data_IF_320369200286
#
_entry.id   IF_320369200286
#
_cell.length_a   1.000
_cell.length_b   1.000
_cell.length_c   1.000
_cell.angle_alpha   90.00
_cell.angle_beta   90.00
_cell.angle_gamma   90.00
#
_symmetry.space_group_name_H-M   'P 1'
#
loop_
_entity.id
_entity.type
_entity.pdbx_description
1 polymer ?
#
# COMPACT_ATOMS: atom_id res chain seq x y z
N UNK A 1 51.04 -37.30 54.07
CA UNK A 1 50.43 -38.28 53.05
C UNK A 1 49.68 -37.78 52.19
N UNK A 2 49.93 -36.80 51.30
CA UNK A 2 49.49 -36.41 50.62
C UNK A 2 49.47 -36.79 49.16
N UNK A 3 48.63 -37.24 48.56
CA UNK A 3 48.00 -37.70 47.09
C UNK A 3 47.14 -37.19 46.43
N UNK A 4 47.53 -36.15 46.02
CA UNK A 4 46.68 -35.55 44.98
C UNK A 4 46.84 -36.21 43.78
N UNK A 5 45.62 -36.68 43.62
CA UNK A 5 45.37 -37.40 41.94
C UNK A 5 45.23 -36.36 41.11
N UNK A 6 46.30 -35.82 40.29
CA UNK A 6 46.21 -35.03 39.34
C UNK A 6 46.01 -35.83 38.43
N UNK A 7 44.70 -35.21 37.78
CA UNK A 7 43.64 -35.49 36.94
C UNK A 7 43.66 -35.03 35.94
N UNK A 8 44.82 -35.93 34.94
CA UNK A 8 45.03 -36.12 33.15
C UNK A 8 43.98 -35.56 32.51
N UNK A 9 44.03 -34.65 32.12
CA UNK A 9 42.96 -34.15 31.26
C UNK A 9 43.64 -34.82 29.76
N UNK A 10 42.28 -35.25 28.84
CA UNK A 10 42.90 -36.18 27.61
C UNK A 10 42.89 -35.02 26.54
N UNK A 11 44.90 -34.78 26.52
CA UNK A 11 45.89 -34.46 25.25
C UNK A 11 45.41 -34.82 23.88
N UNK A 12 43.91 -34.07 23.27
CA UNK A 12 44.23 -34.14 21.97
C UNK A 12 45.42 -34.77 21.09
N UNK A 13 46.28 -35.44 20.39
CA UNK A 13 47.13 -35.65 19.93
C UNK A 13 47.23 -35.34 18.79
N UNK A 14 47.32 -34.45 17.92
CA UNK A 14 47.18 -33.59 16.46
C UNK A 14 47.70 -34.44 15.36
N UNK A 15 48.02 -35.72 16.12
CA UNK A 15 48.67 -36.35 15.00
C UNK A 15 47.98 -37.68 14.84
N UNK A 16 46.93 -37.91 15.27
CA UNK A 16 45.69 -39.03 15.04
C UNK A 16 45.12 -38.67 14.11
N UNK A 17 45.30 -39.95 13.34
CA UNK A 17 44.49 -39.84 11.96
C UNK A 17 42.83 -40.51 12.15
N UNK A 18 43.01 -40.40 12.54
CA UNK A 18 41.09 -40.46 13.53
C UNK A 18 40.35 -39.89 13.92
N UNK A 19 40.76 -38.90 14.64
CA UNK A 19 40.10 -37.49 15.14
C UNK A 19 39.71 -36.75 14.32
N UNK A 20 39.44 -36.80 13.46
CA UNK A 20 38.66 -35.95 12.43
C UNK A 20 37.55 -36.69 11.82
N UNK A 21 37.87 -38.13 12.10
CA UNK A 21 36.67 -39.14 11.91
C UNK A 21 36.18 -39.27 12.89
N UNK A 22 36.32 -39.05 14.10
CA UNK A 22 35.49 -38.99 15.58
C UNK A 22 34.69 -38.24 15.64
N UNK A 23 34.94 -37.19 15.34
CA UNK A 23 34.74 -35.80 15.49
C UNK A 23 33.50 -35.12 13.80
N UNK A 24 33.85 -36.01 13.00
CA UNK A 24 32.82 -35.95 11.43
C UNK A 24 31.79 -35.66 11.70
N UNK A 25 31.13 -36.35 12.60
CA UNK A 25 29.59 -36.17 12.50
C UNK A 25 29.44 -34.88 12.57
N UNK A 26 29.66 -34.52 14.06
CA UNK A 26 29.72 -33.17 14.82
C UNK A 26 29.51 -32.41 14.16
N UNK A 27 30.83 -31.96 13.47
CA UNK A 27 31.28 -31.28 12.98
C UNK A 27 30.51 -30.95 11.44
N UNK A 28 30.05 -31.99 11.32
CA UNK A 28 29.01 -32.15 9.89
C UNK A 28 27.98 -31.39 10.47
N UNK A 29 27.39 -31.78 11.60
CA UNK A 29 26.26 -30.93 12.25
C UNK A 29 26.03 -29.73 12.25
N UNK A 30 27.02 -29.15 12.86
CA UNK A 30 27.61 -27.77 13.55
C UNK A 30 27.71 -26.78 12.23
N UNK A 31 28.57 -27.49 11.30
CA UNK A 31 28.32 -26.93 9.69
C UNK A 31 27.05 -26.92 8.98
N UNK A 32 26.57 -27.59 8.91
CA UNK A 32 25.40 -27.69 8.29
C UNK A 32 23.96 -26.55 8.55
N UNK A 33 24.09 -27.06 10.04
CA UNK A 33 23.22 -26.43 11.13
C UNK A 33 23.73 -24.67 10.78
N UNK A 34 24.64 -24.12 11.01
CA UNK A 34 24.88 -22.59 10.73
C UNK A 34 25.05 -22.42 9.59
N UNK A 35 25.40 -23.12 8.64
CA UNK A 35 25.14 -22.97 7.09
C UNK A 35 23.37 -22.60 6.70
N UNK A 36 22.50 -23.26 7.15
CA UNK A 36 21.14 -23.49 7.27
C UNK A 36 20.57 -22.24 7.97
N UNK A 37 21.04 -21.76 9.16
CA UNK A 37 20.79 -20.71 9.43
C UNK A 37 21.06 -18.84 8.88
N UNK A 38 22.40 -19.36 8.15
CA UNK A 38 22.93 -18.12 7.06
C UNK A 38 21.67 -17.94 6.17
N UNK A 39 21.81 -18.89 5.46
CA UNK A 39 20.83 -19.49 4.36
C UNK A 39 19.68 -19.07 4.36
N UNK A 40 18.98 -19.81 5.09
CA UNK A 40 17.16 -19.09 6.09
C UNK A 40 17.21 -17.71 6.18
N UNK A 41 18.21 -17.25 6.99
CA UNK A 41 18.67 -15.46 7.45
C UNK A 41 18.53 -14.72 6.28
N UNK A 42 19.15 -14.90 5.01
CA UNK A 42 19.34 -14.39 3.73
C UNK A 42 18.19 -14.69 3.13
N UNK A 43 17.53 -15.50 2.99
CA UNK A 43 16.64 -16.15 1.79
C UNK A 43 15.10 -15.41 2.69
N UNK A 44 14.95 -15.43 4.37
CA UNK A 44 13.95 -14.09 4.93
C UNK A 44 14.34 -13.27 4.36
N UNK A 45 15.33 -12.46 4.47
CA UNK A 45 15.02 -11.38 3.89
C UNK A 45 15.37 -10.53 2.78
N UNK A 46 15.62 -11.89 2.26
CA UNK A 46 14.78 -11.33 0.45
C UNK A 46 13.81 -11.37 0.23
N UNK A 47 12.75 -12.55 0.57
CA UNK A 47 11.91 -13.06 0.41
C UNK A 47 10.96 -11.58 1.52
N UNK A 48 11.16 -11.21 2.85
CA UNK A 48 10.27 -10.33 3.57
C UNK A 48 10.40 -8.68 2.47
N UNK A 49 11.82 -8.94 1.47
CA UNK A 49 11.78 -7.42 0.70
C UNK A 49 10.98 -7.32 -0.93
N UNK A 50 11.28 -8.91 -1.29
CA UNK A 50 10.38 -9.09 -2.30
C UNK A 50 8.77 -9.05 -2.28
N UNK A 51 8.27 -9.40 -1.03
CA UNK A 51 6.64 -9.81 -0.17
C UNK A 51 6.73 -8.10 -0.24
N UNK A 52 6.93 -7.58 0.84
CA UNK A 52 6.72 -5.54 1.05
C UNK A 52 6.48 -4.79 -0.19
N UNK A 53 7.71 -5.28 -1.20
CA UNK A 53 7.57 -4.83 -2.62
C UNK A 53 6.16 -5.25 -3.59
N UNK A 54 5.57 -6.24 -3.56
CA UNK A 54 4.70 -6.50 -4.19
C UNK A 54 3.19 -6.17 -3.32
N UNK A 55 3.57 -5.93 -2.13
CA UNK A 55 2.14 -5.47 -1.41
C UNK A 55 2.32 -3.61 -1.17
N UNK A 56 2.96 -3.15 -1.08
CA UNK A 56 3.04 -1.63 -1.63
C UNK A 56 3.02 -1.49 -3.24
N UNK A 57 3.07 -2.33 -4.46
CA UNK A 57 2.68 -1.88 -5.55
C UNK A 57 1.54 -2.18 -5.75
N UNK A 58 1.10 -3.30 -5.18
CA UNK A 58 -0.97 -3.32 -5.18
C UNK A 58 -1.52 -2.74 -4.21
N UNK A 59 -1.15 -1.99 -3.44
CA UNK A 59 -1.63 -1.05 -2.55
C UNK A 59 -1.75 0.68 -3.44
N UNK A 60 -0.51 0.99 -3.73
CA UNK A 60 -0.34 1.91 -4.48
C UNK A 60 -1.09 1.66 -6.14
N UNK A 61 -1.05 0.74 -6.82
CA UNK A 61 -1.86 0.65 -7.73
C UNK A 61 -3.63 0.82 -7.92
N UNK A 62 -3.98 0.17 -6.75
CA UNK A 62 -5.57 0.30 -6.29
C UNK A 62 -5.68 2.24 -5.83
N UNK A 63 -4.98 2.71 -5.14
CA UNK A 63 -4.79 3.92 -5.20
C UNK A 63 -4.72 4.73 -6.79
N UNK A 64 -3.75 4.68 -7.01
CA UNK A 64 -3.73 5.00 -8.47
C UNK A 64 -5.01 5.04 -9.40
N UNK A 65 -5.49 4.12 -9.63
CA UNK A 65 -7.31 4.31 -10.00
C UNK A 65 -7.96 4.89 -9.62
N UNK A 66 -8.03 4.88 -8.39
CA UNK A 66 -9.12 5.93 -7.13
C UNK A 66 -8.35 7.67 -8.18
N UNK A 67 -6.82 7.76 -8.15
CA UNK A 67 -6.35 9.26 -8.50
C UNK A 67 -6.91 9.33 -9.98
N UNK A 68 -6.53 8.66 -10.47
CA UNK A 68 -7.28 8.65 -12.58
C UNK A 68 -8.44 8.77 -12.42
N UNK A 69 -9.34 8.37 -11.46
CA UNK A 69 -11.05 8.40 -11.54
C UNK A 69 -11.16 10.40 -10.94
N UNK A 70 -10.69 10.52 -9.95
CA UNK A 70 -10.76 11.59 -9.40
C UNK A 70 -9.84 12.92 -10.92
N UNK A 71 -9.19 12.36 -11.62
CA UNK A 71 -8.31 13.24 -12.65
C UNK A 71 -9.75 13.30 -13.91
N UNK A 72 -10.41 12.44 -14.29
CA UNK A 72 -11.29 12.19 -15.19
C UNK A 72 -12.61 13.03 -14.76
N UNK A 73 -12.80 12.34 -13.68
CA UNK A 73 -14.51 13.35 -12.80
C UNK A 73 -14.12 15.00 -12.86
N UNK A 74 -12.89 14.87 -12.40
CA UNK A 74 -12.23 16.65 -12.89
C UNK A 74 -12.51 17.02 -13.83
N UNK A 75 -11.78 16.38 -14.84
CA UNK A 75 -11.75 16.86 -16.55
C UNK A 75 -13.21 16.93 -16.92
N UNK A 76 -14.33 16.51 -16.28
CA UNK A 76 -15.53 16.09 -16.64
C UNK A 76 -16.79 17.43 -16.31
N UNK A 77 -16.24 18.18 -15.01
CA UNK A 77 -16.86 19.33 -14.53
C UNK A 77 -16.40 20.36 -14.96
N UNK A 78 -18.00 21.19 -15.55
CA UNK A 78 -17.81 22.09 -16.42
C UNK A 78 -16.56 23.37 -15.39
N UNK A 79 -15.67 23.86 -16.72
CA UNK A 79 -15.11 25.16 -16.06
C UNK A 79 -16.01 26.32 -16.00
N UNK A 80 -16.15 26.64 -15.00
CA UNK A 80 -16.79 28.40 -14.81
C UNK A 80 -15.93 29.16 -15.16
N UNK A 81 -16.53 29.57 -16.72
CA UNK A 81 -16.10 30.50 -17.79
C UNK A 81 -15.90 31.62 -17.31
N UNK A 82 -14.79 32.06 -16.73
CA UNK A 82 -14.08 33.29 -16.40
C UNK A 82 -14.33 33.92 -18.38
N UNK A 83 -15.85 34.28 -18.35
CA UNK A 83 -16.25 35.32 -19.50
C UNK A 83 -14.83 36.33 -19.64
N UNK A 84 -13.52 36.78 -20.10
CA UNK A 84 -12.96 37.71 -20.16
C UNK A 84 -12.99 37.73 -21.07
N UNK A 85 -14.21 38.63 -21.74
CA UNK A 85 -14.05 39.16 -22.82
C UNK A 85 -13.10 40.95 -22.51
N UNK A 86 -12.32 41.53 -23.16
CA UNK A 86 -12.18 42.45 -23.76
C UNK A 86 -11.52 42.71 -24.58
N UNK A 87 -12.25 44.20 -25.82
CA UNK A 87 -11.74 44.14 -27.11
C UNK A 87 -10.24 44.57 -27.34
N UNK A 88 -9.38 44.75 -28.30
CA UNK A 88 -8.30 45.22 -28.60
C UNK A 88 -7.74 46.82 -27.93
N UNK A 89 -6.79 47.23 -28.37
CA UNK A 89 -6.14 48.58 -29.11
C UNK A 89 -4.36 48.71 -28.55
N UNK A 90 -3.82 48.71 -29.55
CA UNK A 90 -2.23 49.23 -30.25
C UNK A 90 -1.33 48.71 -29.88
N UNK A 91 -0.19 49.00 -31.78
CA UNK A 91 0.81 48.48 -31.53
C UNK A 91 1.80 49.59 -31.73
N UNK A 92 2.66 48.59 -30.62
CA UNK A 92 4.18 49.43 -30.91
C UNK A 92 5.17 50.09 -30.58
N UNK A 93 6.77 50.12 -31.03
CA UNK A 93 7.90 49.58 -30.90
C UNK A 93 8.65 49.79 -29.76
N UNK A 94 9.10 48.16 -29.65
CA UNK A 94 10.77 48.47 -28.90
C UNK A 94 11.62 47.74 -29.55
N UNK A 95 12.86 48.45 -30.06
CA UNK A 95 14.19 48.01 -30.22
C UNK A 95 14.76 47.61 -29.47
N UNK A 96 15.83 46.55 -29.19
CA UNK A 96 16.90 46.04 -28.13
C UNK A 96 16.60 45.01 -27.80
N UNK A 97 17.17 43.98 -28.43
CA UNK A 97 18.04 42.31 -28.23
C UNK A 97 18.12 42.01 -26.84
N UNK A 98 17.41 40.66 -26.93
CA UNK A 98 18.45 39.28 -26.74
C UNK A 98 19.40 39.45 -25.68
N UNK A 99 19.09 38.13 -24.43
CA UNK A 99 18.41 36.59 -24.51
C UNK A 99 19.07 35.92 -23.00
N UNK A 100 18.05 35.51 -22.25
CA UNK A 100 17.90 33.90 -22.19
C UNK A 100 16.94 33.07 -21.32
N UNK A 101 15.83 32.91 -21.49
CA UNK A 101 15.12 31.98 -21.11
C UNK A 101 14.31 31.14 -21.78
N UNK A 102 14.47 30.18 -21.74
CA UNK A 102 13.55 29.09 -22.33
C UNK A 102 12.21 29.14 -22.20
N UNK A 103 11.37 29.77 -22.63
CA UNK A 103 9.98 29.33 -22.28
C UNK A 103 9.45 28.78 -23.42
N UNK A 104 8.85 27.60 -23.24
CA UNK A 104 8.52 26.94 -24.38
C UNK A 104 6.90 26.75 -24.20
N UNK A 105 6.82 27.77 -24.81
CA UNK A 105 5.39 27.95 -25.36
C UNK A 105 5.65 27.14 -26.84
N UNK A 106 4.82 25.67 -26.56
CA UNK A 106 3.45 24.77 -27.31
C UNK A 106 2.23 25.59 -27.74
N UNK A 107 2.73 26.41 -28.30
CA UNK A 107 1.27 26.80 -29.38
C UNK A 107 1.12 26.18 -30.38
N UNK A 108 0.46 24.70 -30.42
CA UNK A 108 -0.16 24.00 -31.30
C UNK A 108 -1.71 23.92 -31.43
N UNK A 109 -2.11 25.17 -32.56
CA UNK A 109 -3.60 25.05 -32.85
C UNK A 109 -3.43 23.77 -33.61
N UNK A 110 -4.39 22.27 -33.02
CA UNK A 110 -4.44 21.61 -33.60
C UNK A 110 -6.12 21.04 -33.13
N UNK A 111 -7.36 21.63 -34.20
CA UNK A 111 -8.69 20.88 -33.98
C UNK A 111 -8.49 19.33 -34.52
N UNK A 112 -7.64 18.75 -33.98
CA UNK A 112 -7.92 17.24 -33.70
C UNK A 112 -9.28 17.00 -32.59
N UNK A 113 -10.06 16.64 -32.86
CA UNK A 113 -11.39 15.92 -32.34
C UNK A 113 -10.43 15.15 -31.10
N UNK A 114 -10.24 15.93 -30.07
CA UNK A 114 -10.08 15.54 -28.38
C UNK A 114 -11.40 14.99 -28.12
N UNK A 115 -11.62 13.62 -27.49
CA UNK A 115 -12.36 12.55 -27.37
C UNK A 115 -12.51 13.99 -26.09
N UNK A 116 -13.64 14.37 -26.15
CA UNK A 116 -14.43 15.60 -25.13
C UNK A 116 -15.29 14.22 -24.32
N UNK A 117 -14.63 14.01 -22.71
CA UNK A 117 -15.71 13.30 -21.82
C UNK A 117 -16.38 13.81 -21.63
N UNK A 118 -17.55 12.74 -21.55
CA UNK A 118 -19.03 13.45 -21.80
C UNK A 118 -18.75 14.31 -20.38
N UNK A 119 -19.56 15.52 -20.01
CA UNK A 119 -19.55 16.64 -19.18
C UNK A 119 -20.56 15.93 -18.10
N UNK A 120 -20.55 16.34 -17.40
CA UNK A 120 -21.45 15.79 -15.68
C UNK A 120 -22.54 16.94 -16.15
N UNK A 121 -23.80 16.98 -16.66
CA UNK A 121 -24.65 17.33 -16.98
C UNK A 121 -25.14 17.91 -15.77
N UNK A 122 -25.25 17.64 -14.34
CA UNK A 122 -25.98 18.41 -13.18
C UNK A 122 -24.91 18.17 -12.01
N UNK A 123 -23.64 18.93 -12.07
CA UNK A 123 -22.51 18.97 -11.16
C UNK A 123 -23.29 19.70 -9.69
N UNK A 124 -23.57 19.51 -8.61
CA UNK A 124 -23.51 20.06 -7.49
C UNK A 124 -22.27 20.45 -6.68
N UNK A 125 -22.48 21.46 -6.00
CA UNK A 125 -21.19 22.04 -5.13
C UNK A 125 -20.36 20.74 -4.44
N UNK A 126 -21.65 19.83 -3.74
CA UNK A 126 -21.10 18.61 -2.89
C UNK A 126 -20.10 18.19 -3.90
N UNK A 127 -20.49 17.79 -5.19
CA UNK A 127 -19.81 16.83 -6.03
C UNK A 127 -18.38 17.22 -6.55
N UNK A 128 -18.46 18.81 -6.66
CA UNK A 128 -17.08 19.31 -6.96
C UNK A 128 -16.04 19.32 -5.37
N UNK A 129 -16.77 19.85 -4.30
CA UNK A 129 -15.71 19.51 -3.18
C UNK A 129 -15.43 17.90 -2.93
N UNK A 130 -15.91 17.50 -3.20
CA UNK A 130 -15.78 16.03 -2.75
C UNK A 130 -14.77 15.51 -3.95
N UNK A 131 -14.67 16.10 -5.36
CA UNK A 131 -13.98 15.47 -6.38
C UNK A 131 -12.57 16.05 -6.29
N UNK A 132 -12.51 17.47 -5.57
CA UNK A 132 -11.21 18.21 -5.07
C UNK A 132 -10.60 17.32 -3.83
N UNK A 133 -11.32 16.82 -2.70
CA UNK A 133 -10.95 16.46 -2.15
C UNK A 133 -10.31 14.85 -2.23
N UNK A 134 -10.84 14.30 -2.84
CA UNK A 134 -10.63 13.01 -3.33
C UNK A 134 -9.26 13.00 -4.25
N UNK A 135 -8.84 13.98 -5.28
CA UNK A 135 -7.90 14.27 -6.13
C UNK A 135 -6.56 14.16 -4.98
N UNK A 136 -6.60 15.28 -3.71
CA UNK A 136 -5.92 15.99 -2.82
C UNK A 136 -5.46 14.46 -1.78
N UNK A 137 -6.09 13.54 -1.62
CA UNK A 137 -6.09 12.70 -0.72
C UNK A 137 -5.51 11.09 -1.57
N UNK A 138 -5.06 11.14 -2.58
CA UNK A 138 -4.66 10.21 -3.67
C UNK A 138 -3.92 10.85 -4.55
N UNK A 139 -3.35 11.96 -4.10
CA UNK A 139 -1.87 12.77 -5.15
C UNK A 139 -0.34 11.80 -4.39
N UNK A 140 -0.13 11.20 -5.12
CA UNK A 140 0.87 10.09 -5.28
C UNK A 140 1.68 10.87 -4.97
N UNK A 141 2.07 12.12 -4.87
CA UNK A 141 3.81 12.96 -4.06
C UNK A 141 3.33 13.08 -3.12
N UNK A 142 2.33 13.05 -2.36
CA UNK A 142 2.15 13.30 -0.85
C UNK A 142 2.16 11.64 -0.01
N UNK A 143 2.99 10.74 -0.51
CA UNK A 143 2.85 9.68 0.34
C UNK A 143 4.17 9.15 0.89
N UNK A 144 4.50 8.60 2.05
CA UNK A 144 5.80 8.41 2.22
C UNK A 144 6.09 6.64 1.69
N UNK A 145 7.14 6.59 1.27
CA UNK A 145 7.25 5.15 0.18
C UNK A 145 8.33 4.16 1.60
N UNK A 146 8.46 4.82 2.54
CA UNK A 146 9.30 4.19 3.70
C UNK A 146 8.65 3.08 4.09
N UNK A 147 9.20 2.21 4.39
CA UNK A 147 8.66 0.77 5.04
C UNK A 147 9.03 0.77 6.75
N UNK A 148 7.96 1.92 7.24
CA UNK A 148 7.52 2.24 8.33
C UNK A 148 5.94 2.14 8.90
N UNK A 149 5.96 1.38 9.84
CA UNK A 149 4.18 1.17 10.59
C UNK A 149 3.79 2.62 10.52
N UNK A 150 4.49 3.99 10.74
CA UNK A 150 3.01 5.12 10.53
C UNK A 150 3.08 5.61 8.99
N UNK A 151 3.91 4.92 7.89
CA UNK A 151 3.56 5.43 6.41
C UNK A 151 2.72 4.22 6.49
N UNK A 152 2.76 3.32 6.70
CA UNK A 152 1.30 2.34 6.56
C UNK A 152 0.24 2.53 6.72
N UNK A 153 0.07 3.17 7.83
CA UNK A 153 -0.79 3.25 8.84
C UNK A 153 -1.40 4.81 7.92
N UNK A 154 -0.81 5.65 7.98
CA UNK A 154 -1.20 6.83 6.99
C UNK A 154 -2.29 6.45 5.52
N UNK A 155 -1.28 5.45 4.70
CA UNK A 155 -1.48 5.52 3.32
C UNK A 155 -3.10 4.58 3.69
N UNK A 156 -2.97 3.38 4.66
CA UNK A 156 -4.51 2.82 4.48
C UNK A 156 -5.48 3.73 5.29
N UNK A 157 -5.26 4.86 6.20
CA UNK A 157 -5.88 5.67 6.58
C UNK A 157 -6.67 6.85 5.52
N UNK A 158 -5.99 7.08 4.94
CA UNK A 158 -6.24 7.67 3.15
C UNK A 158 -7.01 7.05 2.23
N UNK A 159 -6.33 5.76 1.94
CA UNK A 159 -7.20 5.02 0.95
C UNK A 159 -8.70 4.86 1.20
N UNK A 160 -8.51 4.11 2.81
CA UNK A 160 -9.96 4.04 3.29
C UNK A 160 -11.25 5.57 3.23
N UNK A 161 -10.74 6.53 3.22
CA UNK A 161 -11.58 7.60 2.89
C UNK A 161 -11.67 7.79 1.77
N UNK A 162 -10.41 7.80 0.98
CA UNK A 162 -10.77 7.92 -0.49
C UNK A 162 -11.61 7.15 -1.14
N UNK A 163 -11.32 5.82 -0.99
CA UNK A 163 -12.46 4.96 -1.08
C UNK A 163 -14.29 5.61 -0.94
N UNK A 164 -13.78 6.24 0.61
CA UNK A 164 -15.61 6.71 1.30
C UNK A 164 -15.94 7.76 -0.19
N UNK A 165 -14.74 8.65 -0.52
CA UNK A 165 -15.30 9.77 -0.84
C UNK A 165 -15.55 9.30 -2.64
N UNK A 166 -14.97 8.60 -3.32
CA UNK A 166 -15.02 7.64 -4.29
C UNK A 166 -16.86 7.28 -4.64
N UNK A 167 -17.12 6.59 -3.65
CA UNK A 167 -18.75 5.39 -3.62
C UNK A 167 -19.76 6.85 -3.60
N UNK A 168 -19.57 8.01 -2.53
CA UNK A 168 -19.77 9.18 -2.75
C UNK A 168 -20.02 9.63 -4.54
N UNK A 169 -19.60 10.29 -4.98
CA UNK A 169 -19.17 10.68 -6.45
C UNK A 169 -20.11 9.88 -7.39
N UNK A 170 -19.44 8.68 -7.46
CA UNK A 170 -20.23 7.49 -8.44
C UNK A 170 -21.72 7.77 -8.09
N UNK A 171 -22.81 7.87 -6.81
CA UNK A 171 -23.44 7.63 -6.34
C UNK A 171 -24.25 9.60 -6.78
N UNK A 172 -23.45 9.96 -6.91
CA UNK A 172 -23.84 11.36 -6.95
C UNK A 172 -23.94 11.69 -8.85
N UNK A 173 -22.97 11.02 -9.82
CA UNK A 173 -22.98 11.06 -10.72
C UNK A 173 -24.09 10.02 -11.50
N UNK A 174 -24.52 9.22 -11.06
CA UNK A 174 -25.30 7.90 -11.29
C UNK A 174 -24.57 7.39 -12.21
N UNK A 175 -23.23 7.33 -12.12
CA UNK A 175 -22.12 6.37 -13.11
C UNK A 175 -22.09 4.78 -12.10
N UNK A 176 -23.21 3.82 -12.18
CA UNK A 176 -23.07 2.81 -11.86
C UNK A 176 -21.84 1.80 -12.53
N UNK A 177 -21.09 1.74 -12.05
CA UNK A 177 -19.32 0.82 -12.71
C UNK A 177 -20.23 -0.49 -12.16
N UNK A 178 -21.26 -1.16 -13.35
CA UNK A 178 -21.14 -2.88 -12.98
C UNK A 178 -19.87 -3.42 -12.72
N UNK A 179 -19.97 -4.09 -11.37
CA UNK A 179 -18.86 -4.95 -11.26
C UNK A 179 -18.54 -6.10 -12.71
N UNK A 180 -17.46 -5.94 -13.47
CA UNK A 180 -16.90 -6.53 -14.60
C UNK A 180 -16.97 -8.01 -13.80
N UNK A 181 -18.03 -8.61 -13.89
CA UNK A 181 -17.93 -10.02 -13.53
C UNK A 181 -16.86 -10.93 -14.14
N UNK A 182 -15.83 -11.16 -13.84
CA UNK A 182 -15.30 -12.37 -15.34
C UNK A 182 -14.52 -12.97 -13.79
N UNK A 183 -14.88 -14.06 -13.70
CA UNK A 183 -14.20 -15.14 -12.41
C UNK A 183 -14.92 -16.26 -11.79
N UNK A 184 -15.78 -16.75 -12.92
CA UNK A 184 -16.78 -17.72 -12.28
C UNK A 184 -16.43 -19.08 -11.21
N UNK A 185 -17.43 -19.04 -10.73
CA UNK A 185 -17.76 -20.59 -9.03
C UNK A 185 -19.16 -20.66 -8.77
N UNK A 186 -19.78 -20.86 -9.10
CA UNK A 186 -20.86 -22.14 -8.59
C UNK A 186 -22.39 -21.12 -8.42
N UNK A 187 -23.31 -21.98 -8.81
CA UNK A 187 -24.52 -21.85 -9.13
C UNK A 187 -25.39 -21.97 -7.91
N UNK A 188 -26.60 -20.96 -7.79
CA UNK A 188 -27.77 -20.88 -7.09
C UNK A 188 -28.14 -20.92 -5.50
N UNK A 189 -29.67 -20.64 -5.04
CA UNK A 189 -30.45 -19.51 -5.35
C UNK A 189 -30.92 -18.73 -4.62
N UNK A 190 -31.56 -17.86 -5.00
CA UNK A 190 -32.53 -17.01 -4.22
C UNK A 190 -33.35 -17.18 -3.38
N UNK A 191 -33.28 -16.62 -1.93
CA UNK A 191 -34.33 -16.35 -1.29
C UNK A 191 -34.67 -15.26 -0.30
N UNK A 192 -35.32 -14.57 -0.97
CA UNK A 192 -36.57 -13.93 0.28
C UNK A 192 -36.28 -12.87 1.31
N UNK A 193 -36.82 -11.71 1.23
CA UNK A 193 -37.13 -10.76 1.96
C UNK A 193 -37.41 -11.28 3.40
N UNK A 194 -36.82 -10.56 4.73
CA UNK A 194 -37.06 -10.64 6.06
C UNK A 194 -36.36 -9.47 6.58
N UNK A 195 -37.08 -8.18 6.96
CA UNK A 195 -36.59 -7.17 7.71
C UNK A 195 -36.43 -7.67 9.61
N UNK A 196 -35.28 -7.52 9.68
CA UNK A 196 -35.21 -7.77 11.74
C UNK A 196 -35.77 -6.63 12.00
N UNK A 197 -37.20 -7.01 12.64
CA UNK A 197 -37.86 -6.45 13.80
C UNK A 197 -36.78 -6.23 15.14
N UNK A 198 -36.73 -4.78 16.09
CA UNK A 198 -35.96 -4.30 16.46
C UNK A 198 -36.95 -4.63 18.16
N UNK A 199 -35.59 -5.44 18.27
CA UNK A 199 -36.19 -5.75 20.39
C UNK A 199 -35.61 -5.29 20.86
N UNK A 200 -35.82 -4.47 21.90
CA UNK A 200 -35.54 -3.78 23.17
C UNK A 200 -35.28 -5.11 24.23
N UNK A 201 -33.97 -4.97 24.93
CA UNK A 201 -34.33 -5.78 25.72
C UNK A 201 -33.03 -5.35 26.56
N UNK A 202 -33.63 -4.81 28.09
CA UNK A 202 -32.39 -4.43 28.99
C UNK A 202 -31.06 -5.66 29.25
N UNK A 203 -30.54 -4.52 30.06
CA UNK A 203 -29.48 -5.07 31.01
C UNK A 203 -28.84 -6.77 30.74
N UNK A 204 -27.45 -6.84 31.01
CA UNK A 204 -26.78 -7.86 31.53
C UNK A 204 -25.68 -7.37 31.10
N UNK A 205 -24.27 -7.23 31.41
CA UNK A 205 -23.28 -7.31 31.40
C UNK A 205 -22.40 -8.74 32.09
N UNK A 206 -21.42 -8.89 30.87
CA UNK A 206 -20.03 -9.72 31.58
C UNK A 206 -19.25 -9.36 30.39
N UNK A 207 -18.10 -9.29 31.12
CA UNK A 207 -16.30 -9.23 30.80
C UNK A 207 -15.83 -9.81 29.80
N UNK A 208 -14.92 -8.76 28.88
CA UNK A 208 -13.99 -8.77 28.05
C UNK A 208 -12.87 -9.62 28.82
N UNK A 209 -12.23 -10.82 29.01
CA UNK A 209 -11.07 -11.65 29.47
C UNK A 209 -10.53 -11.78 28.33
N UNK A 210 -9.11 -11.07 28.44
CA UNK A 210 -8.27 -10.91 27.46
C UNK A 210 -7.76 -12.18 26.90
N UNK A 211 -7.43 -12.34 25.74
CA UNK A 211 -6.46 -13.08 24.47
C UNK A 211 -5.01 -13.28 25.58
N UNK A 212 -4.95 -14.47 26.22
CA UNK A 212 -3.69 -14.73 26.97
C UNK A 212 -2.69 -15.16 26.18
N UNK A 213 -1.87 -14.36 25.68
CA UNK A 213 -0.76 -14.47 25.28
C UNK A 213 0.24 -14.81 25.50
N UNK A 214 0.64 -14.96 26.78
CA UNK A 214 1.71 -15.85 27.21
C UNK A 214 2.40 -16.96 27.70
N UNK A 215 2.02 -18.04 26.73
CA UNK A 215 2.40 -19.31 26.87
C UNK A 215 3.68 -19.66 25.35
N UNK A 216 4.04 -18.60 25.09
CA UNK A 216 5.47 -18.77 24.33
C UNK A 216 6.59 -18.48 24.72
N UNK A 217 6.86 -18.15 26.03
CA UNK A 217 8.25 -17.87 26.36
C UNK A 217 8.63 -18.62 27.20
N UNK A 218 8.34 -19.76 27.61
CA UNK A 218 8.53 -20.74 28.98
C UNK A 218 9.30 -21.96 28.98
N UNK A 219 9.75 -22.45 27.49
CA UNK A 219 10.89 -23.81 27.53
C UNK A 219 12.03 -22.96 27.31
N UNK A 220 13.37 -22.79 28.74
CA UNK A 220 14.45 -23.17 28.69
C UNK A 220 14.54 -23.92 29.89
N UNK A 221 15.25 -24.84 29.22
CA UNK A 221 16.05 -25.96 30.02
C UNK A 221 16.86 -25.24 31.01
N UNK A 222 16.99 -26.39 32.13
CA UNK A 222 18.06 -26.54 33.04
C UNK A 222 17.75 -26.19 34.33
N UNK A 223 17.82 -27.62 35.21
CA UNK A 223 18.11 -28.33 35.78
C UNK A 223 18.30 -29.60 36.10
#
# INVERSE_FOLDING_TARGET
MNHASEISQPTEDPNDPFDTLLTLEDTLYTSAYAQGIRDGARAGRIEGRIFGLEKGFEKFASLGVLHGRASVWGARLPKASSSSTSPGVKEQPTDGESETARNLQIEDQDDTIKPVLPLIESPNTRLHRNVHLLYHLTDPLTFDTSNTEDAVADFDDRFKRASAKAKIIERSIGEHIIPTEDGGGDDSPKKGLKRPVRMTKEGGGRGRDADNMEDFAGSRLLR
#
